data_IF_053060530644
#
_entry.id   IF_053060530644
#
_cell.length_a   1.000
_cell.length_b   1.000
_cell.length_c   1.000
_cell.angle_alpha   90.00
_cell.angle_beta   90.00
_cell.angle_gamma   90.00
#
_symmetry.space_group_name_H-M   'P 1'
#
loop_
_entity.id
_entity.type
_entity.pdbx_description
1 polymer ?
#
# COMPACT_ATOMS: atom_id res chain seq x y z
N UNK A 1 -11.43 -7.44 36.65
CA UNK A 1 -10.61 -8.47 35.06
C UNK A 1 -12.16 -8.51 34.63
N UNK A 2 -12.34 -7.67 33.87
CA UNK A 2 -12.98 -7.53 32.74
C UNK A 2 -13.20 -9.35 32.06
N UNK A 3 -14.07 -9.78 31.90
CA UNK A 3 -14.07 -11.33 31.25
C UNK A 3 -14.07 -10.85 29.47
N UNK A 4 -12.94 -11.86 29.02
CA UNK A 4 -12.52 -11.13 28.16
C UNK A 4 -13.85 -11.72 27.01
N UNK A 5 -14.01 -10.60 26.45
CA UNK A 5 -15.09 -10.69 25.46
C UNK A 5 -14.93 -11.79 24.05
N UNK A 6 -14.49 -12.90 24.16
CA UNK A 6 -13.46 -13.81 23.16
C UNK A 6 -12.35 -13.80 22.19
N UNK A 7 -12.55 -14.76 21.76
CA UNK A 7 -11.06 -14.50 20.52
C UNK A 7 -11.09 -14.51 19.30
N UNK A 8 -10.89 -13.39 18.62
CA UNK A 8 -10.96 -12.32 17.24
C UNK A 8 -10.04 -12.83 16.28
N UNK A 9 -10.06 -13.97 15.19
CA UNK A 9 -9.16 -14.07 14.12
C UNK A 9 -9.03 -12.33 13.12
N UNK A 10 -8.34 -11.85 12.95
CA UNK A 10 -8.08 -10.88 12.21
C UNK A 10 -7.44 -11.35 10.88
N UNK A 11 -7.78 -11.30 9.64
CA UNK A 11 -7.20 -11.52 8.12
C UNK A 11 -6.62 -10.62 7.59
N UNK A 12 -5.46 -10.72 7.61
CA UNK A 12 -4.99 -8.76 7.12
C UNK A 12 -4.48 -8.48 8.06
N UNK A 13 -4.07 -8.85 9.25
CA UNK A 13 -4.04 -7.79 10.22
C UNK A 13 -2.76 -7.01 10.32
N UNK A 14 -1.92 -7.26 9.42
CA UNK A 14 -0.85 -6.13 9.05
C UNK A 14 -0.49 -4.86 8.18
N UNK A 15 -1.98 -5.27 7.23
CA UNK A 15 -2.44 -3.71 6.32
C UNK A 15 -3.19 -3.00 7.59
N UNK A 16 -3.12 -1.65 6.35
CA UNK A 16 -3.25 -0.51 7.18
C UNK A 16 -4.49 -0.65 8.34
N UNK A 17 -6.07 -0.69 7.65
CA UNK A 17 -7.17 -1.02 8.75
C UNK A 17 -6.85 -2.45 9.78
N UNK A 18 -6.58 -3.81 8.99
CA UNK A 18 -6.20 -4.30 10.18
C UNK A 18 -5.42 -4.56 11.34
N UNK A 19 -4.25 -3.38 11.07
CA UNK A 19 -3.61 -2.82 12.23
C UNK A 19 -4.22 -2.35 13.32
N UNK A 20 -4.96 -1.12 12.66
CA UNK A 20 -6.39 -0.35 13.48
C UNK A 20 -6.82 -1.30 14.19
N UNK A 21 -7.61 -2.19 13.39
CA UNK A 21 -8.50 -3.07 14.06
C UNK A 21 -7.74 -4.13 15.20
N UNK A 22 -6.51 -4.74 14.96
CA UNK A 22 -6.03 -5.52 15.93
C UNK A 22 -5.67 -4.52 17.14
N UNK A 23 -4.84 -3.07 16.77
CA UNK A 23 -4.74 -2.65 18.23
C UNK A 23 -5.99 -2.00 18.92
N UNK A 24 -7.38 -1.35 18.77
CA UNK A 24 -8.34 -1.38 18.80
C UNK A 24 -8.94 -2.16 19.59
N UNK A 25 -9.15 -3.47 18.82
CA UNK A 25 -10.22 -4.85 19.62
C UNK A 25 -9.26 -5.38 20.89
N UNK A 26 -7.92 -5.72 20.98
CA UNK A 26 -7.28 -6.02 21.99
C UNK A 26 -7.41 -4.35 23.08
N UNK A 27 -7.42 -3.34 22.96
CA UNK A 27 -7.68 -2.06 23.51
C UNK A 27 -8.95 -2.27 24.34
N UNK A 28 -9.97 -3.12 23.57
CA UNK A 28 -11.30 -3.08 23.93
C UNK A 28 -11.83 -4.69 24.63
N UNK A 29 -10.51 -5.32 25.05
CA UNK A 29 -10.77 -6.23 25.60
C UNK A 29 -11.04 -8.00 24.72
N UNK A 30 -10.66 -8.05 23.61
CA UNK A 30 -10.39 -9.05 22.68
C UNK A 30 -9.14 -9.93 22.57
N UNK A 31 -9.45 -11.08 23.02
CA UNK A 31 -8.58 -12.15 22.47
C UNK A 31 -8.14 -11.61 20.88
N UNK A 32 -6.58 -10.95 20.26
CA UNK A 32 -6.78 -11.07 19.18
C UNK A 32 -5.63 -11.71 18.69
N UNK A 33 -5.78 -12.99 17.84
CA UNK A 33 -4.88 -13.58 16.52
C UNK A 33 -5.14 -12.37 15.38
N UNK A 34 -3.76 -12.37 15.04
CA UNK A 34 -3.11 -11.46 13.77
C UNK A 34 -2.77 -12.06 12.78
N UNK A 35 -3.16 -12.59 12.27
CA UNK A 35 -3.21 -13.30 10.31
C UNK A 35 -2.23 -12.75 9.25
N UNK A 36 -1.68 -12.73 9.03
CA UNK A 36 -0.68 -12.22 8.00
C UNK A 36 0.41 -13.16 7.24
N UNK A 37 0.82 -12.76 5.81
CA UNK A 37 1.43 -13.43 4.91
C UNK A 37 2.79 -13.65 5.97
N UNK A 38 3.22 -12.61 6.63
CA UNK A 38 4.22 -12.53 7.55
C UNK A 38 4.32 -12.32 8.83
N UNK A 39 4.24 -13.05 9.40
CA UNK A 39 3.51 -12.52 10.94
C UNK A 39 5.06 -12.10 12.23
N UNK A 40 6.61 -11.92 11.46
CA UNK A 40 7.35 -11.72 12.86
C UNK A 40 7.68 -10.03 12.66
N UNK A 41 6.67 -9.16 12.45
CA UNK A 41 6.16 -7.82 12.95
C UNK A 41 5.44 -7.24 13.83
N UNK A 42 3.87 -8.36 13.77
CA UNK A 42 3.02 -8.55 14.46
C UNK A 42 3.54 -9.42 16.41
N UNK A 43 4.10 -10.12 15.63
CA UNK A 43 4.55 -11.08 16.98
C UNK A 43 5.69 -9.77 17.92
N UNK A 44 6.44 -8.96 17.52
CA UNK A 44 7.14 -7.85 17.97
C UNK A 44 6.44 -7.01 18.48
N UNK A 45 5.25 -6.97 18.20
CA UNK A 45 4.32 -5.70 18.81
C UNK A 45 3.36 -6.62 20.03
N UNK A 46 3.50 -8.23 20.05
CA UNK A 46 2.99 -8.55 21.12
C UNK A 46 1.36 -9.49 20.89
N UNK A 47 1.54 -9.73 19.60
CA UNK A 47 0.05 -10.45 18.72
C UNK A 47 0.22 -11.99 18.75
N UNK A 48 -0.35 -12.45 19.66
CA UNK A 48 -0.52 -14.22 18.86
C UNK A 48 -0.95 -13.84 17.63
N UNK A 49 -0.20 -14.46 16.78
CA UNK A 49 -0.06 -14.62 15.25
C UNK A 49 -0.53 -15.77 14.77
N UNK A 50 -1.21 -15.42 13.16
CA UNK A 50 -1.20 -17.13 12.38
C UNK A 50 -0.88 -16.51 11.48
N UNK A 51 0.13 -17.27 10.73
CA UNK A 51 0.80 -16.97 9.64
C UNK A 51 0.21 -17.53 8.41
N UNK A 52 -0.53 -17.22 7.47
CA UNK A 52 -1.05 -17.56 6.33
C UNK A 52 -1.31 -16.43 5.55
N UNK A 53 -0.48 -16.94 3.94
CA UNK A 53 -1.02 -15.93 2.76
C UNK A 53 -2.24 -16.29 1.72
N UNK A 54 -3.03 -15.54 1.83
CA UNK A 54 -4.74 -15.72 0.97
C UNK A 54 -4.32 -16.02 -0.18
N UNK A 55 -3.44 -15.81 -0.88
CA UNK A 55 -3.27 -16.15 -2.37
C UNK A 55 -2.86 -17.66 -2.61
N UNK A 56 -2.50 -18.48 -1.29
CA UNK A 56 -1.59 -19.59 -1.84
C UNK A 56 -2.89 -20.64 -1.59
N UNK A 57 -2.57 -21.57 -2.61
CA UNK A 57 -3.70 -22.44 -3.00
C UNK A 57 -4.24 -23.05 -1.29
N UNK A 58 -3.16 -23.57 -0.51
CA UNK A 58 -3.24 -23.99 0.68
C UNK A 58 -4.27 -23.22 1.84
N UNK A 59 -4.51 -22.11 1.75
CA UNK A 59 -5.42 -21.16 2.30
C UNK A 59 -6.64 -21.45 1.71
N UNK A 60 -7.12 -21.45 0.33
CA UNK A 60 -8.10 -21.67 -0.18
C UNK A 60 -8.83 -23.54 0.15
N UNK A 61 -8.21 -24.65 1.30
CA UNK A 61 -8.52 -25.50 1.61
C UNK A 61 -9.37 -25.28 2.69
N UNK A 62 -10.21 -26.12 3.45
CA UNK A 62 -10.99 -25.94 4.93
C UNK A 62 -9.81 -26.45 5.93
N UNK A 63 -9.43 -27.35 5.28
CA UNK A 63 -8.18 -28.39 5.62
C UNK A 63 -6.90 -27.55 6.44
N UNK A 64 -6.64 -26.85 5.76
CA UNK A 64 -5.51 -25.91 6.42
C UNK A 64 -5.89 -24.96 7.62
N UNK A 65 -6.93 -24.35 7.88
CA UNK A 65 -7.74 -23.99 9.09
C UNK A 65 -7.93 -24.80 9.88
N UNK A 66 -7.84 -25.85 10.10
CA UNK A 66 -8.94 -26.65 10.86
C UNK A 66 -7.85 -26.97 11.59
N UNK A 67 -7.87 -27.38 13.10
CA UNK A 67 -6.87 -27.06 14.32
C UNK A 67 -6.02 -25.93 14.37
N UNK A 68 -5.91 -24.55 13.03
CA UNK A 68 -5.25 -23.53 13.46
C UNK A 68 -6.43 -22.15 13.81
N UNK A 69 -7.75 -22.42 14.41
CA UNK A 69 -8.47 -22.12 14.74
C UNK A 69 -9.51 -22.42 15.93
N UNK A 70 -8.69 -23.15 16.98
CA UNK A 70 -9.12 -23.51 17.96
C UNK A 70 -9.03 -22.07 19.11
N UNK A 71 -10.37 -21.99 19.66
CA UNK A 71 -10.53 -20.63 20.88
C UNK A 71 -11.68 -19.90 20.01
N UNK A 72 -10.81 -19.64 18.55
CA UNK A 72 -11.31 -18.57 17.68
C UNK A 72 -13.08 -18.58 17.90
N UNK A 73 -13.35 -17.87 17.97
CA UNK A 73 -14.97 -17.33 18.28
C UNK A 73 -15.36 -16.23 17.17
N UNK A 74 -14.63 -15.25 16.75
CA UNK A 74 -14.88 -14.17 15.68
C UNK A 74 -13.81 -14.04 14.86
N UNK A 75 -14.25 -13.94 13.73
CA UNK A 75 -13.62 -13.65 12.77
C UNK A 75 -13.87 -11.83 12.49
N UNK A 76 -13.11 -11.07 12.08
CA UNK A 76 -12.68 -9.75 10.86
C UNK A 76 -11.74 -9.97 9.48
N UNK A 77 -12.70 -9.89 8.72
CA UNK A 77 -11.77 -10.04 7.22
C UNK A 77 -11.02 -8.49 6.84
N UNK A 78 -9.89 -7.88 6.88
CA UNK A 78 -9.62 -6.55 6.59
C UNK A 78 -8.45 -6.97 5.50
N UNK A 79 -8.52 -8.32 5.12
CA UNK A 79 -7.77 -8.82 4.20
C UNK A 79 -8.44 -7.90 2.48
N UNK A 80 -7.41 -7.64 2.19
CA UNK A 80 -7.80 -7.24 0.36
C UNK A 80 -6.64 -7.10 -0.30
N UNK A 81 -6.77 -6.63 -1.67
CA UNK A 81 -5.77 -6.06 -2.76
C UNK A 81 -6.91 -5.59 -3.79
N UNK A 82 -6.19 -3.74 -3.84
CA UNK A 82 -6.78 -3.22 -4.97
C UNK A 82 -6.51 -3.68 -6.50
N UNK A 83 -4.74 -3.34 -7.09
CA UNK A 83 -4.47 -4.31 -7.94
C UNK A 83 -3.81 -5.56 -7.83
N UNK A 84 -4.34 -6.36 -8.68
CA UNK A 84 -3.60 -8.02 -8.52
C UNK A 84 -4.12 -8.77 -9.88
N UNK A 85 -3.35 -9.93 -9.67
CA UNK A 85 -4.00 -10.61 -11.08
C UNK A 85 -5.35 -11.41 -10.74
N UNK A 86 -6.21 -11.28 -11.49
CA UNK A 86 -7.22 -12.56 -11.24
C UNK A 86 -7.77 -13.33 -10.65
N UNK A 87 -6.13 -14.34 -10.46
CA UNK A 87 -5.94 -15.40 -9.99
C UNK A 87 -5.98 -14.77 -8.49
N UNK A 88 -4.99 -14.31 -8.07
CA UNK A 88 -4.79 -13.73 -6.78
C UNK A 88 -6.00 -12.71 -5.91
N UNK A 89 -6.71 -12.05 -6.68
CA UNK A 89 -7.47 -11.38 -6.86
C UNK A 89 -8.75 -12.32 -5.95
N UNK A 90 -9.17 -12.94 -6.84
CA UNK A 90 -9.94 -14.58 -6.23
C UNK A 90 -9.76 -15.20 -5.50
N UNK A 91 -8.32 -15.65 -5.31
CA UNK A 91 -8.32 -16.05 -3.78
C UNK A 91 -8.14 -15.78 -2.77
N UNK A 92 -7.66 -13.95 -2.52
CA UNK A 92 -7.57 -13.38 -1.32
C UNK A 92 -8.76 -12.78 -0.89
N UNK A 93 -10.16 -12.82 -1.69
CA UNK A 93 -11.21 -12.04 -2.03
C UNK A 93 -12.19 -12.85 -1.67
N UNK A 94 -12.41 -13.86 -2.00
CA UNK A 94 -13.25 -15.00 -2.34
C UNK A 94 -13.33 -16.69 -1.54
N UNK A 95 -11.79 -17.10 -2.37
CA UNK A 95 -11.70 -18.65 -1.93
C UNK A 95 -11.03 -18.72 -0.58
N UNK A 96 -9.99 -18.18 -0.10
CA UNK A 96 -9.42 -18.15 1.30
C UNK A 96 -10.09 -18.17 2.22
N UNK A 97 -11.38 -16.78 2.02
CA UNK A 97 -12.48 -16.55 3.40
C UNK A 97 -13.06 -17.40 3.39
N UNK A 98 -13.73 -17.86 2.19
CA UNK A 98 -14.83 -19.17 2.41
C UNK A 98 -14.38 -20.38 3.16
N UNK A 99 -12.89 -20.74 3.03
CA UNK A 99 -12.57 -21.50 3.69
C UNK A 99 -12.01 -21.47 5.39
N UNK A 100 -11.95 -20.33 5.69
CA UNK A 100 -12.01 -19.69 6.80
C UNK A 100 -13.55 -19.32 7.67
N UNK A 101 -13.84 -18.99 6.64
CA UNK A 101 -15.87 -19.14 7.31
C UNK A 101 -16.13 -20.45 7.24
N UNK A 102 -15.97 -21.80 6.84
CA UNK A 102 -16.29 -22.82 6.73
C UNK A 102 -15.46 -23.52 7.73
N UNK A 103 -14.39 -23.06 8.04
CA UNK A 103 -13.52 -24.01 8.91
C UNK A 103 -13.79 -23.60 10.07
N UNK A 104 -14.40 -22.29 10.61
CA UNK A 104 -14.78 -21.59 11.82
C UNK A 104 -16.10 -22.35 12.03
N UNK A 105 -17.13 -22.28 11.07
CA UNK A 105 -18.55 -23.09 10.46
C UNK A 105 -18.28 -24.45 11.48
N UNK A 106 -17.60 -24.97 11.75
CA UNK A 106 -17.08 -26.94 12.12
C UNK A 106 -16.38 -26.82 13.23
N UNK A 107 -15.83 -25.99 13.87
CA UNK A 107 -15.40 -25.84 15.19
C UNK A 107 -16.55 -26.37 16.43
N UNK A 108 -17.99 -26.83 16.42
CA UNK A 108 -18.61 -26.76 17.39
C UNK A 108 -19.90 -25.49 17.96
N UNK A 109 -19.34 -24.61 18.11
CA UNK A 109 -19.79 -23.38 18.65
C UNK A 109 -20.91 -22.80 17.42
N UNK A 110 -22.00 -23.36 17.42
CA UNK A 110 -22.66 -22.95 15.84
C UNK A 110 -23.21 -21.72 16.12
N UNK A 111 -23.67 -21.42 17.13
CA UNK A 111 -24.64 -20.21 17.94
C UNK A 111 -23.71 -18.76 18.27
N UNK A 112 -22.37 -18.79 18.20
CA UNK A 112 -21.74 -17.89 19.23
C UNK A 112 -20.71 -17.00 17.51
N UNK A 113 -21.05 -17.40 16.69
CA UNK A 113 -19.80 -17.21 15.64
C UNK A 113 -20.27 -15.78 14.90
N UNK A 114 -19.67 -15.00 14.79
CA UNK A 114 -19.76 -13.52 14.25
C UNK A 114 -18.95 -13.15 13.77
N UNK A 115 -19.08 -12.50 12.70
CA UNK A 115 -17.45 -11.53 12.11
C UNK A 115 -17.99 -10.79 10.88
N UNK A 116 -17.06 -9.82 10.78
CA UNK A 116 -17.29 -8.49 9.92
C UNK A 116 -16.38 -9.06 8.63
N UNK A 117 -16.63 -8.56 7.36
CA UNK A 117 -15.80 -8.50 6.17
C UNK A 117 -16.25 -7.08 6.24
N UNK A 118 -14.72 -6.42 6.21
CA UNK A 118 -14.10 -4.54 5.77
C UNK A 118 -14.56 -4.81 4.02
N UNK A 119 -15.42 -4.62 4.09
CA UNK A 119 -15.77 -3.86 2.24
C UNK A 119 -15.43 -2.35 1.70
N UNK A 120 -15.67 -2.72 0.86
CA UNK A 120 -15.69 -1.04 0.49
C UNK A 120 -16.99 -0.67 -0.28
N UNK A 121 -17.64 1.19 -0.03
CA UNK A 121 -18.85 1.81 -0.60
C UNK A 121 -18.14 1.61 -2.20
N UNK A 122 -19.38 1.82 -2.98
CA UNK A 122 -19.25 2.26 -4.63
C UNK A 122 -18.81 0.98 -5.19
N UNK A 123 -19.29 -0.91 -4.77
CA UNK A 123 -18.75 -1.21 -5.61
C UNK A 123 -19.64 -1.87 -6.34
N UNK A 124 -21.13 -1.61 -6.06
CA UNK A 124 -22.34 -1.86 -7.12
C UNK A 124 -22.51 -1.74 -8.25
N UNK A 125 -21.83 -0.39 -8.07
CA UNK A 125 -21.71 0.71 -9.66
C UNK A 125 -20.64 0.53 -10.29
N UNK A 126 -19.87 -0.53 -10.00
CA UNK A 126 -17.94 -0.18 -10.69
C UNK A 126 -17.91 -2.03 -11.48
N UNK A 127 -17.93 -1.64 -12.33
CA UNK A 127 -17.47 -2.98 -13.75
C UNK A 127 -16.00 -3.18 -13.22
N UNK A 128 -15.18 -3.00 -12.00
CA UNK A 128 -13.69 -3.24 -12.15
C UNK A 128 -13.77 -4.56 -11.61
N UNK A 129 -12.43 -5.11 -11.87
CA UNK A 129 -11.90 -6.69 -11.34
C UNK A 129 -11.99 -6.24 -9.58
N UNK A 130 -11.92 -5.90 -8.93
CA UNK A 130 -12.39 -5.24 -7.71
C UNK A 130 -13.19 -5.45 -7.30
N UNK A 131 -13.94 -4.46 -7.76
CA UNK A 131 -15.77 -4.36 -7.45
C UNK A 131 -16.55 -5.71 -7.45
N UNK A 132 -16.19 -6.71 -8.71
CA UNK A 132 -16.64 -7.87 -9.01
C UNK A 132 -16.12 -8.75 -7.60
N UNK A 133 -14.80 -9.29 -7.28
CA UNK A 133 -14.45 -9.81 -6.87
C UNK A 133 -14.55 -9.38 -5.07
N UNK A 134 -15.31 -8.39 -4.38
CA UNK A 134 -15.77 -7.84 -3.82
C UNK A 134 -16.81 -8.25 -3.02
N UNK A 135 -18.21 -8.14 -4.39
CA UNK A 135 -19.08 -8.24 -4.31
C UNK A 135 -19.42 -10.13 -4.22
N UNK A 136 -18.79 -10.48 -4.89
CA UNK A 136 -18.79 -12.55 -4.85
C UNK A 136 -17.89 -12.29 -3.49
N UNK A 137 -16.88 -12.11 -2.53
CA UNK A 137 -16.75 -12.23 -1.14
C UNK A 137 -17.56 -12.00 -0.14
N UNK A 138 -18.29 -10.62 -0.48
CA UNK A 138 -19.79 -10.51 0.62
C UNK A 138 -20.77 -11.75 0.74
N UNK A 139 -21.32 -11.64 -0.79
CA UNK A 139 -21.81 -13.23 -1.16
C UNK A 139 -21.49 -14.33 -0.04
N UNK A 140 -20.45 -14.56 -0.51
CA UNK A 140 -19.75 -15.61 0.26
C UNK A 140 -19.92 -15.40 2.28
N UNK A 141 -19.47 -14.16 2.92
CA UNK A 141 -19.26 -13.92 3.73
C UNK A 141 -20.99 -14.57 4.29
N UNK A 142 -21.95 -13.35 3.26
CA UNK A 142 -23.46 -13.11 4.14
C UNK A 142 -23.88 -15.22 4.22
N UNK A 143 -23.31 -15.74 3.36
CA UNK A 143 -23.99 -17.16 3.28
C UNK A 143 -23.23 -18.12 4.53
N UNK A 144 -22.25 -17.55 5.50
CA UNK A 144 -21.88 -18.27 6.71
C UNK A 144 -21.83 -17.46 7.83
N UNK A 145 -22.69 -16.05 7.08
CA UNK A 145 -23.36 -15.58 9.15
C UNK A 145 -22.12 -14.57 8.96
N UNK A 146 -21.04 -13.58 7.77
CA UNK A 146 -19.83 -12.70 8.25
C UNK A 146 -20.76 -11.76 7.68
N UNK A 147 -21.01 -10.55 8.28
CA UNK A 147 -21.34 -9.39 8.33
C UNK A 147 -20.73 -8.53 6.84
N UNK A 148 -21.14 -8.10 6.32
CA UNK A 148 -19.88 -7.32 5.16
C UNK A 148 -20.52 -5.83 5.47
N UNK A 149 -19.04 -5.20 6.37
CA UNK A 149 -19.24 -4.15 6.77
C UNK A 149 -18.34 -2.65 5.28
N UNK A 150 -19.28 -2.39 4.40
CA UNK A 150 -18.85 -1.38 3.39
C UNK A 150 -18.23 -0.08 4.14
N UNK A 151 -17.23 0.05 4.20
CA UNK A 151 -16.53 1.45 4.62
C UNK A 151 -16.22 2.33 3.88
N UNK A 152 -16.45 3.65 3.85
CA UNK A 152 -16.15 5.00 2.88
C UNK A 152 -14.68 5.34 2.65
N UNK A 153 -13.86 6.42 3.09
CA UNK A 153 -12.45 6.43 2.40
C UNK A 153 -12.58 6.30 4.37
N UNK A 154 -11.53 5.37 4.41
CA UNK A 154 -10.86 5.56 5.85
C UNK A 154 -9.48 5.96 5.94
N UNK A 155 -9.56 7.34 6.74
CA UNK A 155 -7.89 7.85 7.26
C UNK A 155 -8.03 7.49 9.08
N UNK A 156 -6.90 7.60 9.31
CA UNK A 156 -6.40 7.64 10.55
C UNK A 156 -4.84 8.39 10.80
N UNK A 157 -4.34 7.76 12.17
CA UNK A 157 -3.00 8.43 12.39
C UNK A 157 -1.91 8.10 11.70
N UNK A 158 -2.14 6.44 11.32
CA UNK A 158 -1.04 6.28 10.18
C UNK A 158 -1.75 6.30 8.50
N UNK A 159 -1.28 6.10 7.43
CA UNK A 159 -2.17 5.90 6.45
C UNK A 159 -1.20 5.34 5.32
N UNK A 160 -2.02 4.65 4.26
CA UNK A 160 -1.77 3.82 3.55
C UNK A 160 -2.63 3.78 2.24
N UNK A 161 -2.26 3.35 1.02
CA UNK A 161 -2.97 3.64 -0.32
C UNK A 161 -3.79 5.06 -0.40
N UNK A 162 -4.76 4.70 -0.75
CA UNK A 162 -5.60 6.26 -1.09
C UNK A 162 -5.37 7.08 -0.30
N UNK A 163 -5.23 6.94 1.12
CA UNK A 163 -5.74 8.26 2.31
C UNK A 163 -3.43 8.41 2.62
N UNK A 164 -2.79 8.03 1.85
CA UNK A 164 -1.48 8.34 1.83
C UNK A 164 -1.50 9.49 0.42
N UNK A 165 -2.18 8.65 -0.39
CA UNK A 165 -1.46 9.56 -1.59
C UNK A 165 -2.42 11.15 -1.31
N UNK A 166 -3.87 10.76 -0.64
CA UNK A 166 -4.60 12.63 -0.57
C UNK A 166 -3.87 12.97 0.64
N UNK A 167 -2.94 12.57 1.56
CA UNK A 167 -1.65 13.35 2.09
C UNK A 167 -0.83 13.97 1.32
N UNK A 168 -0.23 13.12 0.34
CA UNK A 168 0.32 13.23 -0.64
C UNK A 168 0.30 14.79 -1.57
N UNK A 169 -1.19 14.83 -2.05
CA UNK A 169 -1.87 15.41 -3.07
C UNK A 169 -1.75 17.03 -1.92
N UNK A 170 -2.12 17.11 -0.63
CA UNK A 170 -2.49 17.91 -0.03
C UNK A 170 -1.32 18.41 0.85
N UNK A 171 -0.04 17.30 0.80
CA UNK A 171 1.44 18.40 0.54
C UNK A 171 1.85 18.76 -0.31
N UNK A 172 1.60 18.83 -1.61
CA UNK A 172 2.42 19.17 -3.09
C UNK A 172 2.45 20.23 -3.16
N UNK A 173 4.05 20.39 -3.51
CA UNK A 173 4.32 22.15 -3.55
C UNK A 173 3.77 23.03 -4.21
N UNK A 174 3.51 24.26 -4.42
CA UNK A 174 2.88 25.60 -5.09
C UNK A 174 1.41 25.05 -5.69
N UNK A 175 0.76 23.75 -6.00
CA UNK A 175 -0.36 23.95 -6.11
C UNK A 175 -0.51 22.45 -5.60
N UNK A 176 -2.36 22.48 -5.65
CA UNK A 176 -2.92 20.97 -5.12
C UNK A 176 -3.98 20.40 -6.30
N UNK A 177 -3.11 19.38 -7.00
CA UNK A 177 -3.92 18.63 -7.63
C UNK A 177 -5.14 18.06 -7.41
N UNK A 178 -6.24 17.84 -8.31
CA UNK A 178 -7.01 17.47 -8.19
C UNK A 178 -7.94 17.03 -8.94
N UNK A 179 -8.69 15.58 -9.01
CA UNK A 179 -9.14 15.62 -10.69
C UNK A 179 -10.23 15.66 -11.00
N UNK A 180 -10.40 16.41 -11.95
CA UNK A 180 -11.52 16.83 -12.74
C UNK A 180 -11.61 18.25 -12.31
N UNK A 181 -13.29 18.51 -11.41
CA UNK A 181 -13.49 19.63 -10.90
C UNK A 181 -12.79 19.45 -9.42
N UNK A 182 -12.82 18.59 -9.18
CA UNK A 182 -12.40 18.28 -7.38
C UNK A 182 -13.89 18.33 -6.47
N UNK A 183 -15.46 18.56 -6.94
CA UNK A 183 -16.29 18.08 -6.58
C UNK A 183 -16.85 17.07 -6.18
N UNK A 184 -16.20 16.02 -6.14
CA UNK A 184 -16.53 14.33 -6.22
C UNK A 184 -16.75 14.73 -4.41
N UNK A 185 -18.16 13.79 -4.09
CA UNK A 185 -18.50 13.70 -2.47
C UNK A 185 -17.37 13.07 -1.79
N UNK A 186 -17.24 13.36 -0.45
CA UNK A 186 -16.52 12.16 0.23
C UNK A 186 -17.07 11.88 1.90
N UNK A 187 -17.16 11.20 2.40
CA UNK A 187 -17.57 11.19 4.05
C UNK A 187 -16.95 10.22 4.93
N UNK A 188 -15.40 10.72 5.05
CA UNK A 188 -14.15 10.08 5.16
C UNK A 188 -14.62 9.41 6.49
N UNK A 189 -14.27 8.10 7.15
CA UNK A 189 -14.29 7.36 8.16
C UNK A 189 -12.96 7.68 9.08
N UNK A 190 -12.81 7.93 10.33
CA UNK A 190 -11.53 7.78 11.33
C UNK A 190 -11.58 5.89 11.44
N UNK A 191 -10.08 5.60 10.95
CA UNK A 191 -10.12 4.37 11.48
C UNK A 191 -10.05 3.29 12.83
N UNK A 192 -9.93 4.95 13.97
CA UNK A 192 -10.29 4.15 15.41
C UNK A 192 -12.25 4.16 15.41
N UNK A 193 -12.63 4.98 14.83
CA UNK A 193 -14.11 5.09 14.86
C UNK A 193 -14.90 4.22 13.73
N UNK A 194 -14.13 3.30 12.74
CA UNK A 194 -14.64 2.07 12.13
C UNK A 194 -13.90 0.97 13.52
N UNK A 195 -13.09 0.83 13.83
CA UNK A 195 -12.74 -0.32 14.71
C UNK A 195 -14.08 0.37 16.03
N UNK A 196 -13.96 0.69 16.53
CA UNK A 196 -15.39 0.94 17.59
C UNK A 196 -16.54 0.52 16.94
N UNK A 197 -17.18 0.60 15.86
CA UNK A 197 -18.14 0.09 15.02
C UNK A 197 -18.05 -1.59 15.21
N UNK A 198 -16.83 -2.19 14.38
CA UNK A 198 -16.66 -3.42 14.15
C UNK A 198 -16.43 -3.73 15.86
N UNK A 199 -15.90 -3.44 16.56
CA UNK A 199 -16.43 -4.19 18.14
C UNK A 199 -17.87 -4.19 18.82
N UNK A 200 -18.76 -3.05 18.38
CA UNK A 200 -19.76 -2.94 18.40
C UNK A 200 -20.69 -4.51 17.35
N UNK A 201 -20.52 -4.17 16.11
CA UNK A 201 -20.82 -5.37 15.30
C UNK A 201 -20.47 -6.44 15.72
N UNK A 202 -19.47 -6.56 16.34
CA UNK A 202 -19.28 -8.20 16.56
C UNK A 202 -19.96 -8.75 18.13
N UNK A 203 -20.43 -7.81 18.87
CA UNK A 203 -21.03 -8.44 19.76
C UNK A 203 -22.89 -8.09 19.87
N UNK A 204 -22.81 -7.15 18.53
CA UNK A 204 -24.58 -6.86 18.27
C UNK A 204 -24.74 -6.48 17.02
N UNK A 205 -24.29 -8.08 16.27
CA UNK A 205 -24.46 -8.35 14.66
C UNK A 205 -26.15 -7.53 14.17
N UNK A 206 -25.73 -7.18 12.79
CA UNK A 206 -26.98 -6.67 12.13
C UNK A 206 -27.07 -7.89 11.02
N UNK A 207 -28.21 -7.95 10.27
CA UNK A 207 -28.50 -8.47 8.87
C UNK A 207 -28.19 -7.49 7.93
N UNK A 208 -27.75 -8.42 6.54
CA UNK A 208 -27.09 -8.08 5.50
C UNK A 208 -25.50 -7.28 5.63
N UNK A 209 -25.81 -6.28 4.20
CA UNK A 209 -24.87 -5.63 4.43
C UNK A 209 -24.93 -4.03 5.26
N UNK A 210 -23.55 -3.58 5.66
CA UNK A 210 -23.59 -2.67 6.87
C UNK A 210 -23.17 -1.49 5.72
N UNK A 211 -23.00 -0.17 5.91
CA UNK A 211 -22.55 1.10 5.74
C UNK A 211 -21.96 1.61 6.70
N UNK A 212 -20.83 2.46 6.77
CA UNK A 212 -19.93 3.05 7.61
C UNK A 212 -19.24 4.66 7.02
N UNK A 213 -19.88 5.39 7.14
CA UNK A 213 -18.89 6.78 6.71
C UNK A 213 -18.84 7.47 7.71
N UNK A 214 -18.25 9.20 7.59
CA UNK A 214 -18.77 9.76 8.71
C UNK A 214 -20.07 10.58 8.25
N UNK A 215 -20.13 11.62 9.47
CA UNK A 215 -21.51 12.45 9.55
C UNK A 215 -21.35 13.71 8.57
N UNK A 216 -20.14 13.95 7.85
CA UNK A 216 -19.87 15.07 7.44
C UNK A 216 -19.25 14.46 6.00
N UNK A 217 -20.16 15.28 4.61
CA UNK A 217 -19.78 15.29 3.69
C UNK A 217 -18.80 16.21 3.28
N UNK A 218 -17.75 15.67 2.55
CA UNK A 218 -17.03 17.24 2.02
C UNK A 218 -16.33 16.90 0.98
N UNK A 219 -16.63 18.05 -0.30
CA UNK A 219 -15.86 17.74 -1.37
C UNK A 219 -13.98 17.03 -1.50
N UNK A 220 -13.38 16.19 -2.46
CA UNK A 220 -12.38 16.25 -2.45
C UNK A 220 -11.50 17.13 -2.48
N UNK A 221 -11.90 18.59 -2.85
CA UNK A 221 -11.25 19.82 -2.83
C UNK A 221 -10.68 20.23 -1.16
N UNK A 222 -11.96 20.14 -0.80
CA UNK A 222 -12.31 20.72 0.91
C UNK A 222 -11.06 19.25 1.51
N UNK A 223 -11.62 17.97 1.41
CA UNK A 223 -10.71 17.05 2.34
C UNK A 223 -9.52 17.68 1.79
N UNK A 224 -8.67 17.69 0.54
CA UNK A 224 -7.41 18.00 0.76
C UNK A 224 -6.84 19.31 1.21
N UNK A 225 -7.94 20.28 1.11
CA UNK A 225 -7.57 21.91 2.15
C UNK A 225 -7.31 20.78 3.00
N UNK A 226 -8.11 20.58 3.75
CA UNK A 226 -8.34 20.47 5.66
C UNK A 226 -6.93 19.48 5.70
N UNK A 227 -6.87 18.41 5.17
CA UNK A 227 -5.57 17.65 5.26
C UNK A 227 -3.89 18.89 5.33
N UNK A 228 -3.93 19.45 3.99
CA UNK A 228 -3.28 20.49 3.62
C UNK A 228 -3.44 21.61 5.14
N UNK A 229 -4.44 22.19 5.80
CA UNK A 229 -3.95 22.67 6.57
C UNK A 229 -3.63 22.17 7.90
N UNK A 230 -4.49 20.44 8.49
CA UNK A 230 -3.61 19.94 9.60
C UNK A 230 -2.57 19.76 9.24
N UNK A 231 -1.44 19.28 8.00
CA UNK A 231 -0.05 19.50 7.85
C UNK A 231 0.85 21.16 8.41
N UNK A 232 -0.04 22.07 8.57
CA UNK A 232 0.21 23.09 8.86
C UNK A 232 1.19 23.84 7.27
N UNK A 233 0.69 23.56 6.40
CA UNK A 233 1.12 24.22 4.78
C UNK A 233 -0.02 25.04 4.67
N UNK A 234 0.51 26.63 4.30
CA UNK A 234 0.14 27.59 3.40
C UNK A 234 -1.21 27.40 2.58
N UNK A 235 -1.92 27.54 1.94
CA UNK A 235 -2.90 27.79 0.98
C UNK A 235 -2.04 27.79 -0.73
N UNK A 236 -2.17 26.92 -1.39
CA UNK A 236 -1.92 27.22 -2.95
C UNK A 236 -3.00 26.89 -3.49
N UNK A 237 -2.70 27.30 -4.89
CA UNK A 237 -3.87 27.55 -6.00
C UNK A 237 -4.25 25.79 -6.38
N UNK A 238 -5.49 25.56 -6.32
CA UNK A 238 -5.73 24.44 -6.76
C UNK A 238 -5.54 24.03 -8.44
N UNK A 239 -5.12 22.99 -8.82
CA UNK A 239 -4.63 22.53 -9.95
C UNK A 239 -5.76 21.66 -10.70
N UNK A 240 -6.71 21.94 -11.37
CA UNK A 240 -7.51 21.04 -11.80
C UNK A 240 -7.37 19.87 -13.01
N UNK A 241 -6.63 18.87 -13.14
CA UNK A 241 -6.51 17.88 -13.79
C UNK A 241 -7.61 17.35 -14.98
N UNK A 242 -7.30 17.35 -15.71
CA UNK A 242 -8.46 16.24 -16.54
C UNK A 242 -8.67 14.97 -16.95
N UNK A 243 -9.96 14.71 -16.50
CA UNK A 243 -9.96 12.92 -16.04
C UNK A 243 -9.13 12.42 -16.97
N UNK A 244 -9.30 12.47 -18.26
CA UNK A 244 -8.13 11.73 -18.88
C UNK A 244 -6.76 11.72 -18.79
N UNK A 245 -6.28 12.59 -18.19
CA UNK A 245 -5.02 12.53 -18.05
C UNK A 245 -5.01 11.74 -16.82
N UNK A 246 -5.49 11.85 -15.88
CA UNK A 246 -5.47 11.32 -14.25
C UNK A 246 -5.90 9.50 -14.90
N UNK A 247 -6.52 9.46 -16.06
CA UNK A 247 -6.57 8.12 -16.57
C UNK A 247 -5.28 7.46 -16.77
N UNK A 248 -4.55 8.39 -17.60
CA UNK A 248 -3.44 7.86 -18.57
C UNK A 248 -2.49 7.96 -17.25
N UNK A 249 -2.65 9.07 -16.24
CA UNK A 249 -1.55 8.42 -15.08
C UNK A 249 -1.81 7.34 -14.41
N UNK A 250 -2.89 6.76 -14.41
CA UNK A 250 -3.52 5.70 -13.63
C UNK A 250 -2.82 4.42 -14.45
N UNK A 251 -3.00 4.60 -15.99
CA UNK A 251 -2.49 3.34 -16.38
C UNK A 251 -1.22 3.17 -16.34
N UNK A 252 -0.23 4.52 -16.65
CA UNK A 252 1.44 4.35 -16.19
C UNK A 252 1.64 3.53 -14.46
N UNK A 253 0.47 4.28 -14.04
CA UNK A 253 0.78 3.53 -11.96
C UNK A 253 0.44 1.95 -12.08
N UNK A 254 -0.30 1.63 -13.09
CA UNK A 254 -0.38 0.24 -13.09
C UNK A 254 0.78 -0.68 -13.76
N UNK A 255 1.35 0.29 -14.92
CA UNK A 255 2.10 -0.73 -15.36
C UNK A 255 3.84 -0.72 -14.62
N UNK A 256 3.90 0.43 -13.66
CA UNK A 256 5.03 0.65 -12.75
C UNK A 256 4.69 -0.11 -11.48
N UNK A 257 3.39 -0.65 -11.18
CA UNK A 257 2.79 -1.37 -9.56
C UNK A 257 2.94 0.26 -8.66
N UNK A 258 2.72 1.32 -9.36
CA UNK A 258 2.83 2.35 -8.11
C UNK A 258 1.27 2.05 -6.82
N UNK A 259 0.75 1.46 -6.92
CA UNK A 259 -0.20 1.07 -5.82
C UNK A 259 -1.63 2.16 -5.99
N UNK A 260 -1.76 2.81 -5.44
CA UNK A 260 -2.72 3.52 -5.55
C UNK A 260 -2.93 5.13 -6.69
N UNK A 261 -1.79 4.78 -7.65
CA UNK A 261 -1.98 5.63 -8.71
C UNK A 261 -2.48 4.65 -9.82
N UNK A 262 -3.66 4.34 -10.40
CA UNK A 262 -4.01 3.36 -10.94
C UNK A 262 -5.68 3.85 -11.64
N UNK A 263 -5.88 2.87 -12.73
CA UNK A 263 -7.09 3.51 -13.32
C UNK A 263 -7.81 3.46 -12.70
N UNK A 264 -8.17 2.01 -11.32
CA UNK A 264 -9.36 1.78 -10.26
C UNK A 264 -9.28 2.67 -9.38
N UNK A 265 -8.03 3.49 -8.79
CA UNK A 265 -8.26 4.33 -8.27
C UNK A 265 -8.94 5.66 -8.49
N UNK A 266 -8.49 6.16 -9.83
CA UNK A 266 -9.12 7.17 -10.74
C UNK A 266 -10.47 6.88 -10.59
N UNK A 267 -11.06 5.77 -10.96
CA UNK A 267 -12.57 5.58 -11.08
C UNK A 267 -13.18 5.80 -10.27
N UNK A 268 -12.98 5.49 -8.56
CA UNK A 268 -13.37 5.61 -7.75
C UNK A 268 -13.31 6.70 -7.26
N UNK A 269 -12.15 7.40 -7.42
CA UNK A 269 -12.38 9.37 -7.06
C UNK A 269 -13.75 9.88 -8.06
N UNK A 270 -13.54 9.31 -9.27
CA UNK A 270 -14.18 10.15 -10.05
C UNK A 270 -16.01 9.73 -9.64
N UNK A 271 -16.21 8.53 -8.92
CA UNK A 271 -17.39 8.41 -8.83
C UNK A 271 -17.85 9.09 -7.27
N UNK A 272 -16.67 9.70 -6.39
CA UNK A 272 -16.91 9.59 -5.15
C UNK A 272 -16.93 8.95 -3.87
N UNK A 273 -16.66 8.52 -2.80
CA UNK A 273 -16.97 7.81 -2.10
C UNK A 273 -17.95 8.13 -0.99
N UNK A 274 -19.02 8.22 -0.97
CA UNK A 274 -20.50 8.23 -0.38
C UNK A 274 -20.61 7.37 0.35
N UNK A 275 -20.51 6.95 1.43
CA UNK A 275 -20.94 5.92 2.57
C UNK A 275 -22.42 6.15 2.53
N UNK A 276 -23.61 5.45 2.63
CA UNK A 276 -25.22 5.84 3.59
C UNK A 276 -25.00 4.81 4.42
N UNK A 277 -24.70 5.60 5.62
CA UNK A 277 -24.74 4.73 7.27
C UNK A 277 -25.81 3.94 7.36
N UNK A 278 -25.76 2.39 7.82
CA UNK A 278 -27.20 2.05 7.84
C UNK A 278 -27.64 2.07 9.45
N UNK A 279 -28.52 1.03 9.61
CA UNK A 279 -29.14 2.17 10.78
C UNK A 279 -28.52 1.26 12.05
N UNK A 280 -28.01 0.27 11.42
CA UNK A 280 -27.14 -0.64 12.94
C UNK A 280 -25.95 0.38 12.92
N UNK A 281 -25.68 0.95 11.81
CA UNK A 281 -24.27 2.23 12.36
C UNK A 281 -24.73 2.98 12.78
N UNK A 282 -26.00 4.03 12.15
CA UNK A 282 -26.60 4.67 13.10
C UNK A 282 -27.15 4.58 14.50
N UNK A 283 -27.26 3.51 14.72
CA UNK A 283 -27.32 2.74 16.48
C UNK A 283 -26.26 2.74 17.00
N UNK A 284 -25.29 2.66 16.79
CA UNK A 284 -24.15 2.87 17.71
C UNK A 284 -23.99 3.73 19.08
N UNK A 285 -23.46 3.45 20.03
CA UNK A 285 -23.01 4.24 21.49
C UNK A 285 -22.28 5.29 21.04
N UNK A 286 -21.33 5.30 19.95
CA UNK A 286 -20.57 6.47 19.71
C UNK A 286 -20.70 6.58 18.45
N UNK A 287 -21.30 7.66 17.71
CA UNK A 287 -21.11 8.26 16.52
C UNK A 287 -19.95 8.63 16.11
N UNK A 288 -19.36 7.91 14.65
CA UNK A 288 -18.27 8.27 14.05
C UNK A 288 -17.83 9.81 14.18
N UNK A 289 -16.75 10.29 14.39
CA UNK A 289 -16.25 11.92 14.00
C UNK A 289 -16.80 12.40 12.71
N UNK A 290 -17.09 13.04 12.72
CA UNK A 290 -16.83 13.78 11.26
C UNK A 290 -15.22 14.30 11.20
N UNK A 291 -15.16 14.71 9.46
CA UNK A 291 -13.63 14.59 8.96
C UNK A 291 -13.30 16.38 9.63
N UNK A 292 -13.40 17.22 9.98
CA UNK A 292 -13.39 18.49 10.73
C UNK A 292 -13.35 17.95 11.73
N UNK A 293 -13.94 17.10 12.49
CA UNK A 293 -13.24 16.63 14.14
C UNK A 293 -11.84 15.79 14.24
N UNK A 294 -12.07 14.85 13.63
CA UNK A 294 -10.51 14.11 13.54
C UNK A 294 -9.51 14.59 12.76
N UNK A 295 -9.26 15.62 12.01
CA UNK A 295 -8.81 16.50 11.32
C UNK A 295 -8.17 17.27 12.69
N UNK A 296 -9.04 18.10 13.21
CA UNK A 296 -8.33 18.77 14.43
C UNK A 296 -8.12 18.17 16.03
N UNK A 297 -8.30 17.10 15.79
CA UNK A 297 -8.33 16.14 17.33
C UNK A 297 -6.74 16.23 17.46
N UNK A 298 -5.90 16.19 17.02
CA UNK A 298 -4.48 16.19 16.76
C UNK A 298 -3.67 17.03 16.06
N UNK A 299 -2.34 17.45 16.44
CA UNK A 299 -1.80 18.44 15.32
C UNK A 299 -0.92 17.08 15.03
N UNK A 300 -0.67 17.45 13.48
CA UNK A 300 0.81 16.76 12.55
C UNK A 300 2.03 16.83 12.91
N UNK A 301 2.60 16.10 13.21
CA UNK A 301 4.11 16.15 13.58
C UNK A 301 4.86 15.65 12.44
N UNK A 302 6.14 16.19 12.45
CA UNK A 302 7.14 15.90 11.39
C UNK A 302 6.79 14.79 10.43
N UNK A 303 7.04 13.77 11.37
CA UNK A 303 6.47 12.36 10.50
C UNK A 303 5.35 12.36 9.61
N UNK A 304 4.10 13.33 10.00
CA UNK A 304 3.16 13.17 8.67
C UNK A 304 3.59 13.92 7.61
N UNK A 305 4.27 15.30 8.03
CA UNK A 305 4.50 15.80 6.94
C UNK A 305 5.58 15.13 5.88
N UNK A 306 6.39 14.70 6.63
CA UNK A 306 7.63 14.52 5.76
C UNK A 306 7.04 12.75 4.72
N UNK A 307 6.58 12.14 5.95
CA UNK A 307 5.44 10.93 4.74
C UNK A 307 4.87 11.41 3.81
N UNK A 308 4.21 12.81 4.05
CA UNK A 308 2.86 13.12 2.97
C UNK A 308 4.15 14.02 1.77
N UNK A 309 5.06 14.12 1.86
CA UNK A 309 6.17 14.66 0.97
C UNK A 309 6.82 13.99 0.38
N UNK A 310 7.20 12.80 1.02
CA UNK A 310 8.12 11.94 0.78
C UNK A 310 7.38 10.86 -0.43
N UNK A 311 6.12 10.38 -0.01
CA UNK A 311 5.23 9.64 -0.89
C UNK A 311 5.48 9.45 -2.50
N UNK A 312 5.19 10.58 -3.00
CA UNK A 312 5.21 10.72 -4.41
C UNK A 312 6.87 10.93 -4.69
N UNK A 313 7.95 10.87 -3.55
CA UNK A 313 9.21 11.04 -4.28
C UNK A 313 9.20 9.43 -4.56
N UNK A 314 9.19 8.64 -4.15
CA UNK A 314 9.11 6.99 -4.34
C UNK A 314 9.01 6.90 -5.46
N UNK A 315 7.55 7.14 -6.70
CA UNK A 315 7.93 6.99 -7.83
C UNK A 315 9.39 7.79 -8.70
N UNK A 316 9.31 9.11 -7.82
CA UNK A 316 10.12 9.82 -8.95
C UNK A 316 11.58 8.95 -8.92
N UNK A 317 11.94 8.73 -7.25
CA UNK A 317 13.25 7.99 -7.60
C UNK A 317 13.02 7.12 -8.43
N UNK A 318 12.22 5.63 -8.48
CA UNK A 318 12.51 4.81 -9.15
C UNK A 318 12.64 5.11 -10.64
N UNK A 319 11.64 6.50 -11.11
CA UNK A 319 12.31 6.74 -12.99
C UNK A 319 13.54 7.54 -12.88
N UNK A 320 13.77 8.12 -11.98
CA UNK A 320 15.24 9.14 -12.14
C UNK A 320 16.41 7.72 -12.48
N UNK A 321 16.76 6.83 -11.09
CA UNK A 321 16.98 5.78 -10.78
C UNK A 321 17.07 4.67 -12.36
N UNK A 322 16.14 4.77 -12.76
CA UNK A 322 15.58 4.03 -13.78
C UNK A 322 16.17 5.05 -15.33
N UNK A 323 15.82 5.74 -15.30
CA UNK A 323 16.99 6.80 -16.60
C UNK A 323 18.15 6.39 -16.36
N UNK A 324 19.17 6.79 -15.13
CA UNK A 324 20.37 6.38 -14.80
C UNK A 324 20.74 5.36 -15.26
N UNK A 325 20.09 3.80 -14.93
CA UNK A 325 20.48 2.96 -15.34
C UNK A 325 20.23 2.70 -16.63
N UNK A 326 19.03 3.04 -17.39
CA UNK A 326 18.96 2.82 -18.78
C UNK A 326 20.33 4.29 -19.62
N UNK A 327 20.75 5.03 -19.63
CA UNK A 327 21.48 5.60 -20.64
C UNK A 327 23.33 4.88 -19.66
N UNK A 328 23.31 4.48 -18.97
CA UNK A 328 24.55 3.87 -18.66
C UNK A 328 24.62 2.38 -19.06
N UNK A 329 23.02 1.74 -19.57
CA UNK A 329 23.73 0.31 -20.43
C UNK A 329 23.55 0.66 -21.44
N UNK A 330 22.73 1.24 -21.88
CA UNK A 330 23.19 1.57 -23.44
C UNK A 330 24.49 2.61 -23.67
N UNK A 331 24.94 3.14 -23.18
CA UNK A 331 26.35 3.62 -23.25
C UNK A 331 27.43 2.56 -23.05
N UNK A 332 27.43 1.48 -22.07
CA UNK A 332 28.09 0.29 -22.18
C UNK A 332 27.89 -0.47 -23.00
N UNK A 333 26.87 -0.60 -23.72
CA UNK A 333 26.58 -1.61 -24.90
C UNK A 333 27.07 -0.96 -26.10
N UNK A 334 26.84 0.53 -26.74
CA UNK A 334 26.70 1.53 -28.03
C UNK A 334 28.08 1.80 -28.09
N UNK A 335 28.70 2.72 -27.33
CA UNK A 335 30.28 3.29 -26.53
C UNK A 335 31.17 2.57 -27.97
N UNK A 336 31.83 3.50 -28.84
CA UNK A 336 33.01 2.81 -29.43
C UNK A 336 33.90 2.46 -28.76
N UNK A 337 34.62 1.42 -29.08
CA UNK A 337 35.80 0.90 -28.18
C UNK A 337 36.92 2.11 -27.86
N UNK A 338 37.20 2.91 -29.51
CA UNK A 338 38.08 3.74 -29.51
C UNK A 338 37.79 5.10 -28.22
N UNK A 339 36.62 4.89 -27.66
CA UNK A 339 36.38 6.12 -26.70
C UNK A 339 36.56 5.72 -25.20
N UNK A 340 36.40 4.19 -24.87
CA UNK A 340 36.76 4.23 -23.82
C UNK A 340 38.39 2.97 -23.25
N UNK A 341 38.97 2.71 -24.39
CA UNK A 341 39.81 1.38 -23.85
C UNK A 341 41.17 2.57 -23.70
N UNK A 342 40.99 3.98 -24.45
CA UNK A 342 42.06 4.55 -23.77
C UNK A 342 42.16 5.46 -22.33
N UNK A 343 40.84 4.78 -21.65
CA UNK A 343 40.74 5.57 -20.20
C UNK A 343 41.32 4.25 -19.07
N UNK A 344 41.48 2.80 -19.91
CA UNK A 344 42.09 1.80 -19.14
C UNK A 344 43.68 1.26 -19.29
N UNK A 345 44.39 2.20 -20.50
CA UNK A 345 45.38 1.96 -20.63
C UNK A 345 46.22 1.91 -19.88
N UNK A 346 47.41 1.26 -19.94
CA UNK A 346 48.24 0.78 -18.96
C UNK A 346 47.34 -0.13 -18.04
N UNK A 347 46.33 -0.56 -17.38
CA UNK A 347 46.02 -1.17 -16.07
C UNK A 347 46.70 -2.50 -16.14
N UNK A 348 46.96 -3.04 -17.41
CA UNK A 348 47.18 -4.73 -17.46
C UNK A 348 45.87 -5.10 -18.12
N UNK A 349 44.69 -4.98 -17.78
CA UNK A 349 43.77 -5.42 -18.63
C UNK A 349 43.91 -5.73 -20.15
N UNK A 350 43.65 -6.87 -20.54
CA UNK A 350 43.40 -7.29 -22.43
C UNK A 350 42.18 -6.43 -22.99
N UNK A 351 42.45 -5.58 -23.46
CA UNK A 351 41.14 -5.16 -24.47
C UNK A 351 39.80 -5.85 -24.37
N UNK A 352 39.70 -7.22 -25.01
CA UNK A 352 38.30 -8.59 -25.48
C UNK A 352 38.14 -8.48 -23.43
N UNK A 353 38.59 -8.07 -22.42
CA UNK A 353 38.36 -8.86 -21.40
C UNK A 353 37.60 -7.76 -20.95
N UNK A 354 38.16 -6.21 -21.35
CA UNK A 354 37.43 -5.13 -20.75
C UNK A 354 36.21 -4.31 -21.85
N UNK A 355 36.65 -4.98 -22.94
CA UNK A 355 35.27 -4.72 -23.54
C UNK A 355 34.06 -5.82 -23.46
N UNK A 356 34.35 -7.25 -22.89
CA UNK A 356 33.09 -8.01 -22.04
C UNK A 356 32.36 -7.55 -21.60
N UNK A 357 33.43 -7.23 -20.31
CA UNK A 357 32.69 -5.96 -19.13
C UNK A 357 31.85 -5.03 -19.16
N UNK A 358 32.45 -4.07 -20.30
CA UNK A 358 31.18 -3.10 -20.52
C UNK A 358 30.15 -3.25 -21.38
N UNK A 359 30.29 -4.43 -21.77
CA UNK A 359 28.96 -4.69 -22.80
C UNK A 359 28.09 -5.94 -21.82
N UNK A 360 28.85 -6.82 -21.30
CA UNK A 360 27.84 -7.11 -20.11
C UNK A 360 27.20 -6.41 -18.86
N UNK A 361 28.17 -5.18 -18.78
CA UNK A 361 27.89 -4.39 -17.51
C UNK A 361 26.64 -3.73 -18.27
N UNK A 362 27.15 -3.27 -19.38
CA UNK A 362 25.21 -2.57 -20.20
C UNK A 362 24.48 -3.63 -20.50
N UNK A 363 24.41 -4.64 -20.31
CA UNK A 363 23.34 -5.41 -19.94
C UNK A 363 22.95 -5.95 -19.27
N UNK A 364 23.53 -5.85 -18.24
CA UNK A 364 22.95 -5.97 -16.61
C UNK A 364 22.64 -4.36 -16.30
N UNK A 365 22.87 -3.27 -16.57
CA UNK A 365 22.71 -2.06 -16.42
C UNK A 365 20.58 -1.93 -16.88
N UNK A 366 20.82 -2.13 -18.06
CA UNK A 366 19.27 -2.47 -18.58
C UNK A 366 18.18 -3.17 -17.75
N UNK A 367 18.50 -4.40 -17.31
CA UNK A 367 18.09 -5.44 -16.42
C UNK A 367 17.74 -4.56 -15.28
N UNK A 368 18.74 -3.87 -14.70
CA UNK A 368 18.23 -2.84 -13.57
C UNK A 368 16.94 -2.20 -13.66
N UNK A 369 17.31 -1.70 -15.01
CA UNK A 369 16.46 -0.35 -15.12
C UNK A 369 14.79 -0.64 -15.63
N UNK A 370 15.16 -1.74 -16.21
CA UNK A 370 13.40 -2.83 -16.75
C UNK A 370 12.77 -3.52 -15.18
N UNK A 371 13.56 -3.44 -14.33
CA UNK A 371 13.02 -4.17 -12.75
C UNK A 371 12.82 -3.10 -11.99
N UNK A 372 13.43 -1.42 -11.98
CA UNK A 372 12.98 -0.46 -11.59
C UNK A 372 11.67 0.10 -11.95
N UNK A 373 11.60 -0.15 -13.71
CA UNK A 373 10.16 0.46 -14.04
C UNK A 373 8.86 -0.49 -13.75
N UNK A 374 9.43 -1.83 -13.66
CA UNK A 374 8.37 -3.05 -13.21
C UNK A 374 7.77 -3.01 -11.59
N UNK A 375 8.60 -2.13 -10.71
CA UNK A 375 8.75 -2.59 -9.67
C UNK A 375 9.03 -4.04 -9.11
N UNK A 376 9.59 -4.30 -9.93
CA UNK A 376 10.13 -6.13 -9.42
C UNK A 376 11.13 -6.11 -8.27
N UNK A 377 10.50 -6.29 -7.14
CA UNK A 377 11.33 -6.80 -6.12
C UNK A 377 12.31 -5.72 -5.59
N UNK A 378 11.72 -4.42 -5.01
CA UNK A 378 12.17 -3.16 -4.96
C UNK A 378 13.12 -3.02 -4.00
N UNK A 379 13.37 -3.79 -2.89
CA UNK A 379 14.10 -3.69 -1.78
C UNK A 379 15.24 -4.48 -1.92
N UNK A 380 15.38 -5.78 -2.26
CA UNK A 380 16.08 -6.11 -3.08
C UNK A 380 16.97 -5.99 -4.33
N UNK A 381 16.73 -4.91 -5.06
CA UNK A 381 16.95 -4.67 -6.49
C UNK A 381 17.71 -3.56 -5.89
N UNK A 382 17.13 -2.68 -5.01
CA UNK A 382 18.49 -1.56 -4.11
C UNK A 382 19.73 -2.00 -3.91
N UNK A 383 19.41 -3.18 -2.97
CA UNK A 383 20.91 -4.56 -2.81
C UNK A 383 21.62 -4.03 -3.66
N UNK A 384 20.95 -4.45 -4.82
CA UNK A 384 22.35 -5.21 -6.25
C UNK A 384 22.31 -4.15 -7.08
N UNK A 385 21.77 -2.59 -7.00
CA UNK A 385 21.77 -1.29 -7.47
C UNK A 385 23.62 -0.87 -6.66
N UNK A 386 23.22 -0.92 -5.38
CA UNK A 386 24.22 -0.66 -4.76
C UNK A 386 25.30 -1.63 -4.75
N UNK A 387 25.41 -2.66 -4.72
CA UNK A 387 26.67 -3.43 -5.72
C UNK A 387 27.41 -3.45 -6.77
N UNK A 388 26.44 -2.81 -7.47
CA UNK A 388 26.90 -2.86 -8.89
C UNK A 388 27.52 -1.06 -8.81
N UNK A 389 27.26 -0.34 -8.03
CA UNK A 389 27.61 1.11 -8.22
C UNK A 389 29.29 1.31 -7.33
N UNK A 390 29.09 0.30 -6.51
CA UNK A 390 30.13 0.07 -5.31
C UNK A 390 31.26 -0.89 -6.20
N UNK A 391 30.50 -1.86 -7.29
CA UNK A 391 31.66 -2.71 -7.87
C UNK A 391 32.58 -1.69 -8.97
N UNK A 392 31.89 -1.00 -9.50
CA UNK A 392 32.47 0.05 -10.59
C UNK A 392 33.06 1.19 -10.07
N UNK A 393 32.62 1.67 -9.16
CA UNK A 393 33.82 2.44 -7.82
C UNK A 393 34.87 2.11 -7.91
N UNK A 394 34.91 0.41 -7.14
CA UNK A 394 36.06 0.12 -6.70
C UNK A 394 36.98 -0.38 -8.46
N UNK A 395 36.50 -0.78 -8.82
CA UNK A 395 36.72 -0.88 -10.09
C UNK A 395 37.46 -0.14 -11.32
N UNK A 396 36.74 1.02 -11.41
CA UNK A 396 37.29 1.92 -11.76
C UNK A 396 38.74 3.14 -10.78
N UNK A 397 38.51 3.18 -9.81
CA UNK A 397 39.49 3.47 -8.42
C UNK A 397 40.66 2.78 -8.91
N UNK A 398 41.01 1.49 -9.77
CA UNK A 398 42.02 0.59 -9.65
C UNK A 398 42.76 0.93 -10.98
N UNK A 399 41.87 0.91 -12.07
CA UNK A 399 42.01 0.69 -13.55
C UNK A 399 42.24 1.69 -14.01
N UNK A 400 41.57 3.33 -13.59
CA UNK A 400 41.83 4.27 -14.21
C UNK A 400 41.14 5.21 -12.78
N UNK A 401 42.27 5.09 -12.54
CA UNK A 401 42.09 6.39 -10.81
C UNK A 401 42.11 8.17 -11.48
N UNK A 402 42.47 8.44 -12.62
CA UNK A 402 42.16 9.81 -13.18
C UNK A 402 40.70 9.78 -13.22
N UNK A 403 39.35 9.22 -13.21
CA UNK A 403 38.44 9.18 -13.11
C UNK A 403 37.80 9.75 -11.75
N UNK A 404 38.76 10.09 -10.88
CA UNK A 404 38.06 10.99 -9.50
C UNK A 404 38.03 12.54 -9.94
N UNK A 405 39.56 12.75 -10.61
CA UNK A 405 39.51 14.27 -11.33
C UNK A 405 38.96 14.43 -12.68
N UNK A 406 38.42 13.68 -12.94
CA UNK A 406 37.43 14.41 -14.40
C UNK A 406 36.98 15.94 -13.85
N UNK A 407 36.23 17.00 -15.03
CA UNK A 407 35.62 17.89 -14.66
C UNK A 407 34.29 17.44 -14.49
N UNK A 408 33.62 18.06 -13.59
CA UNK A 408 32.26 17.77 -13.03
C UNK A 408 31.97 16.28 -12.28
N UNK A 409 32.94 16.00 -11.53
CA UNK A 409 33.17 15.22 -10.18
C UNK A 409 33.05 13.65 -10.46
N UNK A 410 33.32 13.35 -11.91
CA UNK A 410 34.13 11.62 -12.29
C UNK A 410 33.30 10.72 -10.87
N UNK A 411 33.76 9.80 -10.63
CA UNK A 411 33.36 8.61 -9.50
C UNK A 411 32.79 9.44 -8.57
N UNK A 412 33.03 10.54 -8.16
CA UNK A 412 32.75 10.94 -7.03
C UNK A 412 31.09 11.18 -6.80
N UNK A 413 30.07 11.66 -8.36
CA UNK A 413 28.70 11.23 -8.45
C UNK A 413 28.36 9.73 -7.94
N UNK A 414 29.21 9.19 -8.08
CA UNK A 414 28.61 7.58 -7.17
C UNK A 414 27.91 7.93 -5.63
N UNK A 415 28.67 8.68 -4.72
CA UNK A 415 28.10 8.88 -3.21
C UNK A 415 26.79 9.43 -3.68
N UNK A 416 26.32 10.48 -4.22
CA UNK A 416 25.08 11.38 -4.16
C UNK A 416 23.70 9.72 -5.19
N UNK A 417 24.65 9.03 -5.88
CA UNK A 417 23.63 7.77 -6.07
C UNK A 417 23.68 6.58 -5.16
N UNK A 418 24.44 6.42 -4.52
CA UNK A 418 24.31 5.72 -3.19
C UNK A 418 23.33 5.84 -2.16
N UNK A 419 23.69 7.23 -2.25
CA UNK A 419 22.48 8.13 -1.25
C UNK A 419 20.71 7.78 -1.60
N UNK A 420 20.64 8.32 -3.05
CA UNK A 420 19.69 7.95 -3.62
C UNK A 420 18.99 6.58 -3.65
N UNK A 421 19.87 5.62 -4.19
CA UNK A 421 19.56 4.48 -3.70
C UNK A 421 19.10 3.66 -1.96
N UNK A 422 19.93 4.33 -1.01
CA UNK A 422 19.59 4.16 -0.12
C UNK A 422 18.07 4.80 0.38
N UNK A 423 17.68 5.84 -0.02
CA UNK A 423 16.14 6.52 0.04
C UNK A 423 15.38 5.66 -0.34
N UNK A 424 15.29 5.29 -2.01
CA UNK A 424 14.83 4.34 -2.71
C UNK A 424 14.44 3.30 -1.49
N UNK A 425 15.77 2.60 -1.15
CA UNK A 425 15.27 1.26 0.08
C UNK A 425 14.16 1.49 0.78
N UNK A 426 14.58 3.05 1.95
CA UNK A 426 14.11 3.31 2.96
C UNK A 426 12.18 3.25 2.63
N UNK A 427 11.90 4.07 1.55
CA UNK A 427 10.90 4.68 0.96
C UNK A 427 9.76 3.33 0.54
N UNK A 428 10.80 2.08 0.01
CA UNK A 428 9.81 1.13 0.02
C UNK A 428 9.51 -0.11 0.84
N UNK A 429 9.79 0.74 1.91
CA UNK A 429 9.55 -0.27 3.28
C UNK A 429 8.12 0.61 3.74
N UNK A 430 7.15 0.97 2.88
CA UNK A 430 5.84 1.80 3.42
C UNK A 430 5.01 0.03 4.01
N UNK A 431 4.30 0.70 5.27
CA UNK A 431 3.37 0.07 5.85
C UNK A 431 2.50 0.51 6.24
#
# INVERSE_FOLDING_TARGET
>A
MTEAQGKVLILGADGFIGRHLAFGLRAAGWEVVASARRCARLDRMGFETLEADLASPESATVAFWQGRLEGVTHVVNAAGVLTASERVSQAVHVQAPAAVYEALGKTGQRETRRGVLISAVGIDDSETGFARHRREGEAVALAHGIMPLRAGLVLGETSYGGSSLARALAAFPFVMPVVGAGEQPFNPVHAADLTKAVAHLLTHPAEGVQEIGGPEVVTQTEMLTGLRRWLGLGPVPVLRLPVWLCRAMGRIGDAMRLGPISVTAVRQLEAGVLAEPSEAVRALPERPRGFSDFVNARPAGTQDLWHARLYLMRPVLRIVLAVLWSVSGLIGLFLPTAEFLPLIAGSGVPDWLAIAFARLGGVADLLIAGALLRGWRPRPMAGVQAAMVLGYTVAFSVLAPVLWLLPLGGLLKNLPVLALIALLYILEDER
#
